data_IF_661398382854
#
_entry.id   IF_661398382854
#
_cell.length_a   1.000
_cell.length_b   1.000
_cell.length_c   1.000
_cell.angle_alpha   90.00
_cell.angle_beta   90.00
_cell.angle_gamma   90.00
#
_symmetry.space_group_name_H-M   'P 1'
#
loop_
_entity.id
_entity.type
_entity.pdbx_description
1 polymer ?
#
# COMPACT_ATOMS: atom_id res chain seq x y z
N UNK A 1 1.82 -1.14 -11.98
CA UNK A 1 3.22 -0.92 -11.21
C UNK A 1 4.24 -0.84 -11.90
N UNK A 2 5.21 -0.14 -11.91
CA UNK A 2 6.31 -0.05 -12.12
C UNK A 2 7.38 -0.65 -11.11
N UNK A 3 7.76 -1.96 -12.05
CA UNK A 3 8.91 -3.28 -10.89
C UNK A 3 10.28 -3.22 -11.32
N UNK A 4 11.00 -2.39 -12.27
CA UNK A 4 12.08 -2.04 -12.55
C UNK A 4 11.79 -1.16 -13.58
N UNK A 5 13.12 -0.13 -13.74
CA UNK A 5 14.07 0.74 -14.30
C UNK A 5 15.34 0.92 -14.69
N UNK A 6 15.71 1.08 -15.66
CA UNK A 6 17.26 1.26 -16.23
C UNK A 6 16.98 2.73 -16.90
N UNK A 7 18.03 3.53 -16.95
CA UNK A 7 18.45 4.79 -16.80
C UNK A 7 19.75 5.07 -17.60
N UNK A 8 19.51 5.90 -19.10
CA UNK A 8 20.54 5.97 -19.62
C UNK A 8 21.19 7.76 -19.49
N UNK A 9 22.51 7.92 -19.76
CA UNK A 9 23.44 9.31 -19.58
C UNK A 9 22.19 10.33 -20.39
N UNK A 10 21.69 9.67 -21.43
CA UNK A 10 20.96 10.79 -22.27
C UNK A 10 19.90 10.77 -22.08
N UNK A 11 19.01 10.62 -20.84
CA UNK A 11 17.86 10.55 -20.77
C UNK A 11 17.16 9.79 -20.94
N UNK A 12 17.06 8.49 -21.65
CA UNK A 12 16.42 7.84 -21.96
C UNK A 12 16.53 6.74 -21.51
N UNK A 13 15.29 5.47 -21.14
CA UNK A 13 15.62 4.21 -20.60
C UNK A 13 14.19 3.21 -20.84
N UNK A 14 14.49 2.33 -20.04
CA UNK A 14 13.52 1.26 -20.23
C UNK A 14 13.02 1.02 -18.79
N UNK A 15 11.44 0.62 -18.76
CA UNK A 15 10.57 0.79 -17.50
C UNK A 15 10.14 -0.66 -17.91
N UNK A 16 9.86 -1.32 -16.90
CA UNK A 16 9.29 -3.35 -16.72
C UNK A 16 7.91 -2.13 -15.74
N UNK A 17 6.31 -2.81 -16.47
CA UNK A 17 5.62 -2.44 -15.53
C UNK A 17 4.60 -4.20 -15.49
N UNK A 18 4.14 -3.76 -14.49
CA UNK A 18 2.90 -5.25 -14.23
C UNK A 18 1.60 -4.65 -13.64
N UNK A 19 0.84 -5.42 -14.42
CA UNK A 19 -0.76 -4.88 -14.24
C UNK A 19 -1.22 -6.86 -13.97
N UNK A 20 -1.55 -7.17 -13.12
CA UNK A 20 -2.41 -8.54 -12.67
C UNK A 20 -3.47 -8.76 -13.62
N UNK A 21 -4.42 -7.15 -14.04
CA UNK A 21 -5.85 -7.63 -14.05
C UNK A 21 -5.69 -7.59 -16.00
N UNK A 22 -4.65 -7.38 -16.66
CA UNK A 22 -4.38 -7.17 -18.16
C UNK A 22 -4.02 -8.76 -19.08
N UNK A 23 -4.99 -8.80 -19.61
CA UNK A 23 -4.54 -10.10 -20.43
C UNK A 23 -3.03 -10.39 -20.77
N UNK A 24 -1.94 -9.45 -20.89
CA UNK A 24 -0.85 -9.47 -20.67
C UNK A 24 -0.56 -8.89 -19.61
N UNK A 25 -0.19 -9.43 -18.37
CA UNK A 25 0.36 -8.95 -17.24
C UNK A 25 1.23 -8.19 -17.42
N UNK A 26 2.28 -8.04 -18.19
CA UNK A 26 3.98 -7.57 -18.16
C UNK A 26 4.40 -6.59 -19.17
N UNK A 27 4.61 -5.73 -19.21
CA UNK A 27 5.08 -4.66 -20.28
C UNK A 27 6.50 -4.10 -19.78
N UNK A 28 7.28 -4.28 -21.05
CA UNK A 28 8.22 -3.07 -21.14
C UNK A 28 7.97 -2.13 -21.95
N UNK A 29 8.57 -1.03 -21.57
CA UNK A 29 8.18 0.51 -21.94
C UNK A 29 9.91 0.74 -22.02
N UNK A 30 9.60 1.74 -23.72
CA UNK A 30 10.88 2.73 -23.58
C UNK A 30 10.07 3.66 -22.45
N UNK A 31 11.30 4.90 -22.27
CA UNK A 31 10.97 6.47 -21.61
C UNK A 31 12.05 7.40 -22.13
N UNK A 32 11.20 8.26 -22.18
CA UNK A 32 12.68 9.68 -22.07
C UNK A 32 12.06 10.42 -20.27
N UNK A 33 13.20 11.24 -20.14
CA UNK A 33 12.77 11.81 -18.62
C UNK A 33 13.78 13.37 -18.88
N UNK A 34 11.91 14.21 -18.61
CA UNK A 34 12.80 15.71 -18.92
C UNK A 34 11.74 16.14 -17.61
N UNK A 35 12.54 17.37 -17.31
CA UNK A 35 12.38 17.90 -15.75
C UNK A 35 11.56 16.85 -14.58
N UNK A 36 12.44 15.42 -14.45
CA UNK A 36 11.52 14.73 -13.66
C UNK A 36 9.87 13.95 -14.08
N UNK A 37 9.76 14.61 -15.53
CA UNK A 37 8.47 13.81 -15.93
C UNK A 37 8.89 12.48 -16.34
N UNK A 38 8.63 11.40 -16.84
CA UNK A 38 8.89 10.56 -17.58
C UNK A 38 7.54 10.08 -18.79
N UNK A 39 7.94 9.96 -19.94
CA UNK A 39 7.11 10.10 -21.32
C UNK A 39 7.35 8.34 -21.48
N UNK A 40 6.52 7.42 -21.30
CA UNK A 40 6.34 6.43 -21.55
C UNK A 40 5.79 5.56 -22.92
N UNK A 41 6.80 5.39 -23.86
CA UNK A 41 6.00 4.87 -25.55
C UNK A 41 6.83 3.45 -25.84
N UNK A 42 6.72 3.37 -27.15
CA UNK A 42 7.20 1.90 -27.38
C UNK A 42 6.57 1.02 -26.05
N UNK A 43 5.81 -0.13 -26.33
CA UNK A 43 5.65 -0.95 -25.22
C UNK A 43 5.60 -2.49 -25.48
N UNK A 44 6.41 -2.99 -25.29
CA UNK A 44 6.37 -4.98 -25.62
C UNK A 44 5.50 -5.42 -24.47
N UNK A 45 4.81 -6.21 -25.04
CA UNK A 45 3.58 -6.92 -23.82
C UNK A 45 4.03 -8.47 -24.01
N UNK A 46 3.82 -8.60 -22.39
CA UNK A 46 4.74 -10.55 -22.27
C UNK A 46 3.54 -10.81 -21.01
N UNK A 47 3.07 -12.60 -21.21
CA UNK A 47 2.19 -13.24 -20.72
C UNK A 47 3.12 -13.85 -19.40
N UNK A 48 4.67 -13.61 -19.86
CA UNK A 48 5.41 -14.26 -18.62
C UNK A 48 6.58 -13.33 -18.01
N UNK A 49 6.83 -13.06 -16.93
CA UNK A 49 7.03 -11.83 -16.33
C UNK A 49 9.29 -12.60 -16.78
N UNK A 50 9.56 -14.07 -16.78
CA UNK A 50 10.68 -14.06 -17.28
C UNK A 50 11.33 -13.62 -18.96
N UNK A 51 10.37 -13.25 -19.88
CA UNK A 51 10.03 -12.93 -21.09
C UNK A 51 10.05 -11.69 -20.97
N UNK A 52 9.54 -10.77 -20.05
CA UNK A 52 9.60 -9.28 -19.91
C UNK A 52 10.56 -8.85 -19.38
N UNK A 53 11.60 -9.68 -18.55
CA UNK A 53 12.41 -8.99 -18.15
C UNK A 53 14.14 -9.36 -19.03
N UNK A 54 13.89 -10.74 -19.77
CA UNK A 54 14.98 -10.49 -20.79
C UNK A 54 14.61 -9.73 -22.22
N UNK A 55 13.24 -9.15 -22.68
CA UNK A 55 12.87 -7.92 -23.63
C UNK A 55 13.68 -7.11 -22.61
N UNK A 56 13.10 -6.49 -21.76
CA UNK A 56 13.76 -5.45 -20.93
C UNK A 56 15.45 -5.41 -21.12
N UNK A 57 16.07 -5.96 -20.51
CA UNK A 57 17.65 -6.21 -20.81
C UNK A 57 17.74 -6.46 -22.52
N UNK A 58 17.47 -7.24 -22.95
CA UNK A 58 18.26 -7.06 -24.94
C UNK A 58 17.90 -5.55 -25.05
N UNK A 59 17.04 -4.93 -24.64
CA UNK A 59 16.37 -3.97 -25.56
C UNK A 59 17.65 -2.77 -24.60
N UNK A 60 17.55 -2.78 -23.72
CA UNK A 60 18.62 -2.09 -22.63
C UNK A 60 20.06 -2.15 -23.33
N UNK A 61 20.49 -3.48 -23.74
CA UNK A 61 21.43 -3.54 -23.75
C UNK A 61 21.44 -3.14 -25.10
N UNK A 62 20.84 -3.41 -26.46
CA UNK A 62 20.49 -3.55 -28.02
C UNK A 62 21.03 -1.45 -27.70
N UNK A 63 19.84 -1.13 -26.82
CA UNK A 63 20.06 0.63 -26.93
C UNK A 63 21.42 0.59 -26.25
N UNK A 64 22.16 1.04 -25.47
CA UNK A 64 23.51 0.91 -25.10
C UNK A 64 24.62 0.61 -26.17
N UNK A 65 24.18 -0.38 -27.17
CA UNK A 65 25.41 -0.81 -28.03
C UNK A 65 25.40 0.50 -29.07
N UNK A 66 23.68 0.72 -29.30
CA UNK A 66 23.36 1.51 -30.50
C UNK A 66 23.90 2.79 -30.21
N UNK A 67 23.66 3.23 -29.25
CA UNK A 67 23.89 4.70 -28.65
C UNK A 67 24.85 5.13 -28.14
N UNK A 68 25.70 4.27 -28.05
CA UNK A 68 26.93 3.92 -27.10
C UNK A 68 26.48 5.41 -25.47
N UNK A 69 25.14 5.08 -25.10
CA UNK A 69 25.30 5.51 -23.79
C UNK A 69 25.52 4.67 -22.75
N UNK A 70 25.61 5.59 -21.52
CA UNK A 70 26.08 4.20 -20.15
C UNK A 70 25.05 4.84 -19.66
N UNK A 71 24.81 3.28 -18.61
CA UNK A 71 23.60 3.37 -17.75
C UNK A 71 23.96 4.48 -16.62
N UNK A 72 23.21 5.31 -16.55
CA UNK A 72 23.32 5.75 -15.55
C UNK A 72 22.60 5.07 -14.44
N UNK A 73 23.65 4.51 -13.15
CA UNK A 73 23.19 4.56 -12.29
C UNK A 73 22.38 5.46 -12.17
N UNK A 74 21.03 5.53 -11.70
CA UNK A 74 19.93 6.47 -11.30
C UNK A 74 20.21 6.15 -9.94
N UNK A 75 21.47 6.93 -9.10
CA UNK A 75 21.87 6.92 -8.37
C UNK A 75 20.64 6.23 -6.48
N UNK A 76 20.95 5.28 -6.48
CA UNK A 76 19.91 5.38 -4.98
C UNK A 76 21.08 5.74 -4.18
N UNK A 77 20.90 7.19 -3.65
CA UNK A 77 21.18 6.74 -2.34
C UNK A 77 21.48 5.16 -1.96
N UNK A 78 22.80 5.06 -1.84
CA UNK A 78 22.92 3.50 -2.08
C UNK A 78 22.52 2.59 -0.50
N UNK A 79 21.08 2.76 -0.60
CA UNK A 79 20.08 2.15 0.24
C UNK A 79 19.71 0.65 -0.17
N UNK A 80 20.52 -0.41 0.53
CA UNK A 80 20.22 -1.39 0.35
C UNK A 80 18.98 -1.86 1.17
N UNK A 81 18.02 -2.38 0.66
CA UNK A 81 16.83 -2.79 1.26
C UNK A 81 17.29 -4.38 2.25
N UNK A 82 17.06 -4.16 3.57
CA UNK A 82 16.97 -5.19 4.41
C UNK A 82 15.89 -6.20 4.79
N UNK A 83 15.97 -7.40 4.60
CA UNK A 83 15.07 -8.22 5.04
C UNK A 83 15.42 -9.69 5.67
N UNK A 84 14.58 -10.23 6.90
CA UNK A 84 15.15 -10.70 8.04
C UNK A 84 14.31 -12.15 7.96
N UNK A 85 14.80 -13.18 7.69
CA UNK A 85 14.33 -14.35 7.69
C UNK A 85 14.00 -14.74 9.04
N UNK A 86 12.56 -14.84 9.41
CA UNK A 86 12.02 -14.76 11.07
C UNK A 86 11.61 -16.18 11.21
N UNK A 87 11.16 -17.00 10.12
CA UNK A 87 10.40 -18.23 10.52
C UNK A 87 11.66 -19.78 10.22
N UNK A 88 12.42 -19.38 9.22
CA UNK A 88 13.28 -20.97 8.91
C UNK A 88 14.97 -20.36 8.59
N UNK A 89 15.58 -20.95 8.51
CA UNK A 89 16.96 -20.80 8.15
C UNK A 89 16.68 -20.33 6.51
N UNK A 90 17.84 -19.20 6.71
CA UNK A 90 18.19 -18.92 5.14
C UNK A 90 19.03 -20.06 4.56
N UNK A 91 18.70 -20.64 3.61
CA UNK A 91 18.30 -21.79 2.45
C UNK A 91 17.99 -21.42 1.32
N UNK A 92 18.30 -22.64 0.38
CA UNK A 92 17.59 -22.45 -1.05
C UNK A 92 15.96 -21.95 -0.89
N UNK A 93 15.56 -21.55 -1.64
CA UNK A 93 13.74 -21.67 -1.31
C UNK A 93 13.53 -20.49 -0.38
N UNK A 94 14.25 -20.27 0.81
CA UNK A 94 13.72 -19.28 1.54
C UNK A 94 13.81 -17.72 1.08
N UNK A 95 13.47 -17.42 0.37
CA UNK A 95 14.31 -16.18 -0.50
C UNK A 95 13.78 -15.69 -1.74
N UNK A 96 13.06 -14.59 -2.16
CA UNK A 96 12.88 -14.71 -3.30
C UNK A 96 14.06 -14.29 -4.43
N UNK A 97 14.14 -15.28 -5.14
CA UNK A 97 15.48 -15.09 -6.55
C UNK A 97 14.43 -14.68 -7.45
N UNK A 98 14.25 -13.52 -7.15
CA UNK A 98 13.82 -12.54 -8.66
C UNK A 98 14.91 -12.72 -9.48
N UNK A 99 15.35 -13.31 -11.26
CA UNK A 99 15.34 -11.78 -12.38
C UNK A 99 15.59 -10.48 -11.99
N UNK A 100 14.42 -9.93 -11.50
CA UNK A 100 14.96 -8.40 -11.35
C UNK A 100 15.99 -7.94 -10.01
N UNK A 101 15.43 -8.60 -9.35
CA UNK A 101 16.40 -8.50 -7.63
C UNK A 101 16.64 -9.60 -7.05
N UNK A 102 17.64 -9.38 -7.29
CA UNK A 102 18.70 -10.30 -6.24
C UNK A 102 19.00 -9.80 -5.35
N UNK A 103 19.57 -10.86 -4.07
CA UNK A 103 20.12 -10.57 -3.10
C UNK A 103 21.48 -10.41 -3.65
N UNK A 104 22.12 -9.07 -3.10
CA UNK A 104 23.29 -8.80 -2.73
C UNK A 104 24.43 -9.53 -1.93
N UNK A 105 23.70 -9.72 -0.78
CA UNK A 105 24.57 -9.86 0.10
C UNK A 105 23.27 -11.02 0.93
N UNK A 106 23.64 -11.42 1.78
CA UNK A 106 23.36 -12.80 2.80
C UNK A 106 23.99 -12.59 4.24
N UNK A 107 23.82 -12.58 5.32
CA UNK A 107 23.79 -12.61 6.66
C UNK A 107 23.30 -13.64 7.21
N UNK A 108 24.28 -15.19 6.88
CA UNK A 108 23.66 -15.71 7.63
C UNK A 108 23.77 -16.35 9.43
N UNK A 109 23.12 -16.36 10.07
CA UNK A 109 23.47 -16.61 11.42
C UNK A 109 23.45 -18.02 12.40
N UNK A 110 24.60 -18.33 12.49
CA UNK A 110 24.87 -19.91 13.61
C UNK A 110 23.46 -20.54 14.28
N UNK A 111 22.61 -19.61 14.44
CA UNK A 111 21.45 -19.94 14.94
C UNK A 111 20.07 -18.80 15.26
N UNK A 112 18.99 -18.84 15.88
CA UNK A 112 17.70 -17.56 15.84
C UNK A 112 18.32 -16.93 16.86
N UNK A 113 18.78 -15.07 16.29
CA UNK A 113 19.34 -13.88 17.15
C UNK A 113 18.45 -13.21 17.12
N UNK A 114 18.66 -12.59 18.74
CA UNK A 114 17.83 -10.84 18.73
C UNK A 114 18.18 -10.46 17.75
N UNK A 115 17.12 -9.36 16.71
CA UNK A 115 17.47 -8.60 16.12
C UNK A 115 18.01 -6.56 16.29
N UNK A 116 18.91 -6.69 16.96
CA UNK A 116 19.24 -4.88 17.20
C UNK A 116 17.91 -4.21 17.01
N UNK A 117 17.08 -3.87 17.39
CA UNK A 117 16.45 -2.54 17.77
C UNK A 117 14.73 -3.20 16.57
N UNK A 118 14.73 -4.54 17.38
CA UNK A 118 13.31 -4.99 16.65
C UNK A 118 12.93 -6.19 17.70
N UNK A 119 11.79 -6.32 17.75
CA UNK A 119 10.70 -7.05 18.81
C UNK A 119 11.28 -8.85 18.55
N UNK A 120 11.65 -8.48 17.19
CA UNK A 120 11.58 -10.26 16.95
C UNK A 120 13.63 -10.94 17.09
N UNK A 121 13.37 -12.09 16.38
CA UNK A 121 14.15 -12.83 16.23
C UNK A 121 14.40 -13.29 14.65
N UNK A 122 15.59 -13.33 14.15
CA UNK A 122 15.87 -13.49 13.10
C UNK A 122 16.94 -15.01 12.50
N UNK A 123 17.33 -15.42 11.61
CA UNK A 123 18.14 -16.53 11.40
C UNK A 123 19.04 -16.07 10.27
N UNK A 124 18.84 -14.64 10.01
CA UNK A 124 19.54 -14.19 9.06
C UNK A 124 18.79 -12.84 8.57
N UNK A 125 19.57 -12.26 7.95
CA UNK A 125 19.28 -11.07 7.12
C UNK A 125 19.21 -10.95 5.32
N UNK A 126 18.92 -10.06 4.70
CA UNK A 126 18.70 -10.76 3.14
C UNK A 126 19.19 -9.28 3.07
N UNK A 127 20.00 -8.73 1.95
CA UNK A 127 19.93 -7.21 1.17
C UNK A 127 19.64 -7.20 -0.16
N UNK A 128 18.37 -6.70 -0.27
CA UNK A 128 18.40 -6.34 -1.87
C UNK A 128 18.54 -5.01 -2.17
N UNK A 129 18.79 -4.62 -3.68
CA UNK A 129 19.09 -3.61 -4.36
C UNK A 129 18.17 -2.60 -4.10
N UNK A 130 16.95 -3.51 -4.55
CA UNK A 130 15.34 -3.08 -4.56
C UNK A 130 14.52 -3.42 -3.38
N UNK A 131 13.22 -2.61 -3.41
CA UNK A 131 12.51 -3.20 -2.00
C UNK A 131 12.07 -4.47 -2.51
N UNK A 132 11.85 -5.63 -1.79
CA UNK A 132 10.43 -7.08 -2.15
C UNK A 132 9.45 -6.20 -1.98
N UNK A 133 8.83 -6.88 -2.91
CA UNK A 133 7.29 -6.54 -2.93
C UNK A 133 6.31 -7.32 -2.23
N UNK A 134 5.62 -6.60 -1.49
CA UNK A 134 4.40 -7.23 -0.22
C UNK A 134 4.10 -8.55 -0.85
N UNK A 135 3.79 -9.50 -1.73
CA UNK A 135 3.89 -10.64 -2.30
C UNK A 135 4.66 -11.37 -1.69
N UNK A 136 6.35 -11.29 -2.39
CA UNK A 136 7.59 -11.41 -2.07
C UNK A 136 7.67 -11.62 -0.77
N UNK A 137 7.26 -10.96 0.17
CA UNK A 137 7.40 -10.51 1.59
C UNK A 137 6.87 -11.97 2.47
N UNK A 138 5.06 -11.91 2.06
CA UNK A 138 4.31 -12.65 2.48
C UNK A 138 4.47 -14.22 1.97
N UNK A 139 4.95 -14.61 0.53
CA UNK A 139 5.12 -16.11 0.08
C UNK A 139 6.58 -16.09 1.10
N UNK A 140 7.41 -15.42 1.40
CA UNK A 140 8.52 -15.98 1.96
C UNK A 140 8.95 -15.74 3.29
N UNK A 141 8.22 -15.16 3.69
CA UNK A 141 7.76 -14.68 5.43
C UNK A 141 8.78 -13.90 6.17
N UNK A 142 9.42 -13.00 4.99
CA UNK A 142 10.29 -12.01 5.29
C UNK A 142 9.96 -11.26 6.48
N UNK A 143 10.51 -10.14 6.65
CA UNK A 143 10.69 -9.53 7.61
C UNK A 143 11.21 -7.95 6.89
N UNK A 144 10.88 -6.81 6.63
CA UNK A 144 11.58 -5.67 5.88
C UNK A 144 12.19 -5.13 7.40
N UNK A 145 13.05 -4.34 7.52
CA UNK A 145 13.99 -3.77 8.58
C UNK A 145 13.24 -2.18 8.75
N UNK A 146 13.42 -2.01 9.81
CA UNK A 146 12.90 -0.67 10.10
C UNK A 146 13.35 0.29 9.51
N UNK A 147 14.94 -0.28 9.30
CA UNK A 147 15.94 1.41 8.60
C UNK A 147 15.60 1.28 6.89
N UNK A 148 15.17 0.64 6.36
CA UNK A 148 14.47 0.22 4.90
C UNK A 148 13.50 2.09 4.90
N UNK A 149 13.93 2.72 3.42
CA UNK A 149 13.18 3.50 3.33
C UNK A 149 11.70 3.84 3.27
N UNK A 150 11.13 2.92 2.59
CA UNK A 150 9.80 2.41 2.28
C UNK A 150 8.80 2.42 3.86
N UNK A 151 9.89 1.71 5.14
CA UNK A 151 9.34 1.58 5.84
C UNK A 151 9.21 2.62 6.88
N UNK A 152 10.53 3.53 7.00
CA UNK A 152 10.53 4.95 7.57
C UNK A 152 9.70 6.17 6.79
N UNK A 153 9.48 5.91 5.86
CA UNK A 153 8.65 6.81 5.07
C UNK A 153 7.09 6.38 5.72
N UNK A 154 6.35 5.55 5.89
CA UNK A 154 5.50 4.73 5.85
C UNK A 154 5.25 4.93 8.07
N UNK A 155 6.37 5.04 8.67
CA UNK A 155 6.00 4.77 10.27
C UNK A 155 5.98 6.19 10.77
N UNK A 156 7.14 7.60 9.86
CA UNK A 156 6.72 8.87 9.65
C UNK A 156 5.48 9.38 9.59
N UNK A 157 4.63 8.54 8.15
CA UNK A 157 3.18 9.01 8.02
C UNK A 157 2.27 8.73 9.23
N UNK A 158 2.72 7.69 9.67
CA UNK A 158 1.61 6.80 10.60
C UNK A 158 1.49 7.67 12.11
N UNK A 159 3.26 8.17 12.20
CA UNK A 159 3.46 8.90 13.61
C UNK A 159 3.10 10.26 13.40
N UNK A 160 2.52 10.76 12.15
CA UNK A 160 1.89 12.16 12.34
C UNK A 160 0.28 11.89 12.50
N UNK A 161 -0.46 10.82 12.46
CA UNK A 161 -1.79 10.16 12.43
C UNK A 161 -1.32 10.11 14.20
N UNK A 162 -1.20 9.18 14.81
CA UNK A 162 -0.24 8.93 16.16
C UNK A 162 -0.61 10.15 16.68
N UNK A 163 0.63 10.92 17.01
CA UNK A 163 1.01 12.22 17.73
C UNK A 163 -0.15 12.99 17.72
N UNK A 164 -1.12 13.67 16.75
CA UNK A 164 -2.15 14.54 16.55
C UNK A 164 -2.80 13.30 17.48
N UNK A 165 -3.35 11.99 17.54
CA UNK A 165 -4.43 11.88 18.32
C UNK A 165 -3.79 11.51 19.78
N UNK A 166 -2.33 11.26 20.15
CA UNK A 166 -2.34 11.27 21.06
C UNK A 166 -2.32 12.72 22.16
N UNK A 167 -2.01 13.76 21.44
CA UNK A 167 -2.23 15.15 21.90
C UNK A 167 -3.47 15.57 22.10
N UNK A 168 -4.62 14.99 21.54
CA UNK A 168 -6.05 15.10 21.10
C UNK A 168 -6.29 14.54 22.52
N UNK A 169 -5.92 13.30 22.69
CA UNK A 169 -6.50 11.79 23.42
C UNK A 169 -5.60 12.40 25.37
N UNK A 170 -4.36 13.42 25.27
CA UNK A 170 -3.70 13.77 26.27
C UNK A 170 -3.02 12.33 26.78
N UNK A 171 -2.78 11.90 25.79
CA UNK A 171 -2.13 10.72 25.98
C UNK A 171 -0.18 11.11 26.93
N UNK A 172 -0.21 10.38 28.46
CA UNK A 172 0.42 10.18 29.53
C UNK A 172 2.02 10.20 28.26
N UNK A 173 3.58 10.66 28.67
CA UNK A 173 4.51 11.04 27.34
C UNK A 173 5.41 9.50 27.77
N UNK A 174 4.72 8.76 28.83
CA UNK A 174 5.09 7.57 29.13
C UNK A 174 4.75 6.24 28.08
N UNK A 175 3.06 6.53 28.04
CA UNK A 175 2.83 6.03 26.71
C UNK A 175 2.68 5.99 25.63
N UNK A 176 3.22 7.04 25.05
CA UNK A 176 3.44 7.51 23.74
C UNK A 176 4.20 6.91 23.09
N UNK A 177 3.51 6.50 21.42
CA UNK A 177 4.37 5.85 20.78
C UNK A 177 5.20 7.22 19.72
N UNK A 178 4.66 8.54 19.71
CA UNK A 178 5.22 9.34 18.68
C UNK A 178 5.80 10.49 19.82
N UNK A 179 7.31 11.44 19.06
CA UNK A 179 7.83 12.33 19.37
C UNK A 179 7.09 13.75 18.68
N UNK A 180 7.39 14.72 19.07
CA UNK A 180 6.97 16.14 18.21
C UNK A 180 8.72 16.71 18.08
N UNK A 181 9.39 16.55 17.03
CA UNK A 181 10.74 16.92 16.78
C UNK A 181 9.89 18.33 16.50
N UNK A 182 10.92 18.94 17.09
CA UNK A 182 10.88 20.61 17.05
C UNK A 182 11.88 21.16 15.03
N UNK A 183 12.83 20.87 15.14
CA UNK A 183 13.57 21.32 14.16
C UNK A 183 13.20 20.37 12.87
N UNK A 184 12.36 19.65 12.81
CA UNK A 184 11.64 19.06 11.78
C UNK A 184 10.19 19.70 11.80
N UNK A 185 9.16 20.09 12.43
CA UNK A 185 7.61 20.15 13.11
C UNK A 185 7.30 19.40 12.67
N UNK A 186 7.54 18.56 13.00
CA UNK A 186 6.48 16.82 12.92
C UNK A 186 6.89 15.71 14.12
N UNK A 187 5.89 15.20 13.73
CA UNK A 187 6.21 14.11 14.67
C UNK A 187 6.76 12.64 13.95
N UNK A 188 7.59 12.10 15.08
CA UNK A 188 8.26 11.11 14.51
C UNK A 188 8.31 9.55 15.76
N UNK A 189 8.18 8.92 15.40
CA UNK A 189 8.29 7.80 15.92
C UNK A 189 9.38 7.50 16.95
N UNK A 190 8.97 7.07 18.19
CA UNK A 190 10.00 6.95 19.50
C UNK A 190 10.83 6.22 18.90
N UNK A 191 12.23 5.95 19.55
CA UNK A 191 13.65 4.84 18.95
C UNK A 191 12.99 3.33 19.12
N UNK A 192 12.66 3.39 19.97
CA UNK A 192 12.25 1.96 20.99
C UNK A 192 10.77 1.46 19.85
N UNK A 193 10.09 1.99 19.54
CA UNK A 193 8.68 1.74 18.38
C UNK A 193 8.78 0.67 17.42
N UNK A 194 8.54 0.09 17.68
CA UNK A 194 8.35 -1.29 16.24
C UNK A 194 7.26 -0.19 15.19
N UNK A 195 7.56 -0.86 13.75
CA UNK A 195 6.49 -0.36 12.13
C UNK A 195 5.73 -1.35 12.57
N UNK A 196 5.47 -1.54 13.38
CA UNK A 196 4.26 -3.36 13.75
C UNK A 196 3.55 -2.45 14.66
N UNK A 197 3.90 -1.67 15.85
CA UNK A 197 3.27 -1.15 16.99
C UNK A 197 2.78 0.03 16.79
N UNK A 198 2.95 1.10 15.82
CA UNK A 198 2.20 2.35 15.48
C UNK A 198 1.45 2.07 14.14
N UNK A 199 2.00 0.81 13.10
CA UNK A 199 0.69 0.16 12.43
C UNK A 199 -0.38 -0.66 13.28
N UNK A 200 -0.73 -0.47 14.07
CA UNK A 200 -1.28 -1.42 15.15
C UNK A 200 -2.19 -0.36 15.85
N UNK A 201 -1.63 0.93 16.48
CA UNK A 201 -2.04 1.74 16.56
C UNK A 201 -3.16 2.82 15.68
N UNK A 202 -2.65 3.19 14.54
CA UNK A 202 -3.07 3.76 13.55
C UNK A 202 -4.83 3.07 13.11
N UNK A 203 -4.44 1.30 13.29
CA UNK A 203 -5.89 0.40 12.91
C UNK A 203 -6.92 0.62 14.11
N UNK A 204 -6.17 1.20 15.01
CA UNK A 204 -7.30 0.93 16.66
C UNK A 204 -7.63 2.30 16.33
N UNK A 205 -6.69 3.53 16.12
CA UNK A 205 -7.64 4.78 16.26
C UNK A 205 -8.71 4.79 15.15
N UNK A 206 -8.63 4.73 13.38
CA UNK A 206 -9.54 4.25 12.68
C UNK A 206 -10.72 3.55 13.00
N UNK A 207 -10.39 2.38 13.49
CA UNK A 207 -11.72 1.42 14.25
C UNK A 207 -12.42 2.31 15.21
N UNK A 208 -11.74 3.18 15.85
CA UNK A 208 -12.50 4.28 17.32
C UNK A 208 -13.13 5.46 16.23
N UNK A 209 -12.86 5.59 15.06
CA UNK A 209 -13.01 7.17 14.56
C UNK A 209 -14.91 6.46 13.81
N UNK A 210 -13.96 5.50 13.32
CA UNK A 210 -15.24 4.56 12.38
C UNK A 210 -16.48 4.61 13.26
N UNK A 211 -16.22 3.99 14.70
CA UNK A 211 -17.47 3.54 15.50
C UNK A 211 -18.18 4.85 16.00
N UNK A 212 -17.34 5.98 16.07
CA UNK A 212 -17.69 6.91 16.87
C UNK A 212 -18.48 7.72 15.21
N UNK A 213 -18.05 7.68 14.14
CA UNK A 213 -18.98 8.44 12.62
C UNK A 213 -20.10 7.46 12.73
N UNK A 214 -20.26 6.06 13.19
CA UNK A 214 -21.52 4.69 13.00
C UNK A 214 -22.53 5.24 13.87
N UNK A 215 -22.24 6.07 15.25
CA UNK A 215 -22.91 6.25 16.31
C UNK A 215 -23.62 7.49 15.67
N UNK A 216 -22.92 8.72 15.75
CA UNK A 216 -23.39 9.84 15.19
C UNK A 216 -24.27 9.83 13.82
N UNK A 217 -24.02 8.91 13.00
CA UNK A 217 -25.19 8.74 11.91
C UNK A 217 -26.42 8.01 12.43
N UNK A 218 -26.33 7.43 13.51
CA UNK A 218 -27.34 6.71 13.93
C UNK A 218 -27.75 7.78 14.51
N UNK A 219 -27.34 8.84 15.51
CA UNK A 219 -28.29 9.48 16.30
C UNK A 219 -28.58 10.96 15.64
N UNK A 220 -28.37 10.73 13.91
CA UNK A 220 -29.14 11.81 13.33
C UNK A 220 -30.61 11.52 12.96
N UNK A 221 -31.41 12.16 13.50
CA UNK A 221 -33.01 12.13 13.33
C UNK A 221 -32.94 11.66 11.68
N UNK A 222 -34.11 10.53 11.06
CA UNK A 222 -33.90 10.82 9.88
C UNK A 222 -34.08 12.12 8.72
N UNK A 223 -33.62 12.24 7.88
CA UNK A 223 -34.14 13.45 6.58
C UNK A 223 -35.64 13.27 6.61
N UNK A 224 -35.94 15.24 6.61
CA UNK A 224 -37.37 15.36 6.80
C UNK A 224 -38.20 14.87 5.52
N UNK A 225 -37.17 15.13 4.68
CA UNK A 225 -38.02 14.14 3.17
C UNK A 225 -38.11 13.02 3.43
N UNK A 226 -37.44 11.78 4.34
CA UNK A 226 -38.03 10.97 4.63
C UNK A 226 -38.78 10.90 5.96
N UNK A 227 -39.08 11.25 6.39
CA UNK A 227 -40.10 11.32 7.66
C UNK A 227 -41.41 11.96 6.91
N UNK A 228 -41.45 12.90 5.64
CA UNK A 228 -42.80 13.13 5.07
C UNK A 228 -42.77 11.80 4.58
N UNK A 229 -42.59 11.28 3.52
CA UNK A 229 -42.07 9.91 3.19
C UNK A 229 -42.80 8.59 4.00
N UNK A 230 -42.78 8.58 4.64
CA UNK A 230 -42.84 7.56 6.09
C UNK A 230 -44.52 7.68 6.67
N UNK A 231 -44.57 9.22 7.26
CA UNK A 231 -45.81 9.98 7.10
C UNK A 231 -46.94 9.86 6.38
N UNK A 232 -46.50 9.92 5.08
CA UNK A 232 -47.19 9.78 3.77
C UNK A 232 -47.69 8.00 3.74
N UNK A 233 -47.03 7.45 3.76
CA UNK A 233 -46.98 5.45 3.78
C UNK A 233 -48.10 4.88 4.74
N UNK A 234 -47.88 5.73 6.22
CA UNK A 234 -48.48 5.69 7.13
C UNK A 234 -49.95 5.97 7.31
N UNK A 235 -49.88 7.66 6.43
CA UNK A 235 -51.47 7.80 6.85
C UNK A 235 -52.46 7.09 5.14
N UNK A 236 -51.56 6.69 4.43
CA UNK A 236 -52.21 5.80 3.37
C UNK A 236 -52.41 4.11 3.97
N UNK A 237 -51.73 4.09 4.45
CA UNK A 237 -52.03 2.48 5.32
C UNK A 237 -52.77 2.35 6.29
N UNK A 238 -53.52 3.77 7.09
CA UNK A 238 -54.42 3.72 8.28
C UNK A 238 -55.93 4.12 7.59
N UNK A 239 -55.27 4.54 6.25
CA UNK A 239 -56.81 4.86 5.15
C UNK A 239 -57.19 3.48 4.72
N UNK A 240 -57.80 2.85 5.63
CA UNK A 240 -58.81 1.75 5.58
C UNK A 240 -59.54 1.50 4.11
N UNK A 241 -59.77 0.15 3.72
CA UNK A 241 -60.80 0.07 2.60
C UNK A 241 -62.08 1.01 2.63
N UNK A 242 -61.65 1.74 1.01
CA UNK A 242 -63.11 2.98 0.48
C UNK A 242 -64.47 2.33 0.50
N UNK A 243 -64.97 2.33 1.99
CA UNK A 243 -66.55 1.54 1.80
C UNK A 243 -66.95 1.59 0.96
N UNK A 244 -68.07 0.65 0.50
CA UNK A 244 -68.30 -0.37 -0.51
C UNK A 244 -69.53 1.03 -0.94
N UNK A 245 -69.10 1.19 -2.37
CA UNK A 245 -69.97 1.69 -3.16
C UNK A 245 -71.49 1.68 -2.75
N UNK A 246 -72.46 2.28 -2.26
CA UNK A 246 -74.23 2.34 -2.40
C UNK A 246 -74.26 2.27 -3.95
N UNK A 247 -74.49 1.00 -4.58
CA UNK A 247 -75.00 1.44 -6.28
C UNK A 247 -76.17 2.25 -5.52
N UNK A 248 -76.58 2.84 -6.61
CA UNK A 248 -77.94 3.88 -6.65
C UNK A 248 -79.38 3.33 -7.23
N UNK A 249 -80.81 2.94 -6.87
CA UNK A 249 -81.39 2.00 -7.10
C UNK A 249 -82.38 2.35 -8.22
N UNK A 250 -82.34 1.20 -9.18
CA UNK A 250 -82.68 1.50 -10.45
C UNK A 250 -84.14 1.99 -10.41
N UNK A 251 -84.29 2.94 -11.02
CA UNK A 251 -85.64 3.61 -11.64
C UNK A 251 -86.35 3.14 -12.55
N UNK A 252 -87.31 1.88 -11.98
CA UNK A 252 -87.83 1.26 -13.47
C UNK A 252 -89.07 2.27 -13.88
N UNK A 253 -88.89 2.65 -15.42
CA UNK A 253 -89.77 3.23 -16.52
C UNK A 253 -91.16 2.69 -16.43
N UNK A 254 -92.26 3.43 -16.60
CA UNK A 254 -93.26 3.10 -16.92
C UNK A 254 -94.18 1.96 -18.24
#
# INVERSE_FOLDING_TARGET
MIRRTILFDNKCGFALGENPKAPSPYVTWQFNEQDGHRDYFWGHYHDKPDMAERDLHNRAEDYQRRYHVFEVEQAPDKETYKYYSTQRPIDVGTYPKSYFNRPIHMDIYPGRQQVPGEAFQAWGAILYAQPLTEQEIRDYELRPSRDNLDIRRQMDAQAQVVGKWEDAHRTPATARLTLYNFDLGRYVPVNSVTPKEIAECVREIERMEAAKARKEARGKPAPISQQIRDAQAQAEADRGPAAPKKDAPDRGGR
#
